data_IF_429761749867
#
_entry.id   IF_429761749867
#
_cell.length_a   1.000
_cell.length_b   1.000
_cell.length_c   1.000
_cell.angle_alpha   90.00
_cell.angle_beta   90.00
_cell.angle_gamma   90.00
#
_symmetry.space_group_name_H-M   'P 1'
#
loop_
_entity.id
_entity.type
_entity.pdbx_description
1 polymer ?
#
# COMPACT_ATOMS: atom_id res chain seq x y z
N UNK A 1 11.32 -32.88 29.76
CA UNK A 1 10.28 -33.45 29.72
C UNK A 1 8.81 -32.22 30.04
N UNK A 2 8.73 -31.55 30.88
CA UNK A 2 7.79 -30.52 31.37
C UNK A 2 7.32 -28.96 30.31
N UNK A 3 8.59 -28.88 29.43
CA UNK A 3 8.53 -27.81 28.82
C UNK A 3 8.15 -28.12 27.04
N UNK A 4 8.01 -29.10 26.73
CA UNK A 4 7.78 -29.63 25.16
C UNK A 4 6.06 -30.00 25.64
N UNK A 5 5.51 -30.27 27.09
CA UNK A 5 4.27 -30.27 26.39
C UNK A 5 3.31 -28.94 26.77
N UNK A 6 3.51 -28.18 27.43
CA UNK A 6 3.40 -26.52 27.13
C UNK A 6 2.78 -26.04 25.98
N UNK A 7 4.50 -26.30 25.26
CA UNK A 7 4.78 -25.70 23.54
C UNK A 7 3.25 -26.18 22.92
N UNK A 8 3.18 -27.85 22.73
CA UNK A 8 2.09 -28.42 22.27
C UNK A 8 1.14 -28.10 22.22
N UNK A 9 0.72 -27.87 23.94
CA UNK A 9 -0.65 -27.74 23.94
C UNK A 9 -1.03 -26.39 23.58
N UNK A 10 -0.20 -24.83 23.98
CA UNK A 10 -0.11 -24.05 23.29
C UNK A 10 -0.51 -23.61 21.31
N UNK A 11 0.66 -24.80 21.08
CA UNK A 11 -0.15 -24.91 19.62
C UNK A 11 -1.00 -25.51 19.09
N UNK A 12 -1.55 -26.47 19.83
CA UNK A 12 -2.78 -26.93 19.92
C UNK A 12 -4.20 -25.84 20.11
N UNK A 13 -4.22 -25.06 20.76
CA UNK A 13 -4.93 -24.01 21.62
C UNK A 13 -4.57 -22.84 20.21
N UNK A 14 -4.03 -22.63 19.81
CA UNK A 14 -4.07 -21.86 19.05
C UNK A 14 -4.60 -22.18 17.50
N UNK A 15 -4.32 -23.63 17.13
CA UNK A 15 -4.81 -24.74 16.00
C UNK A 15 -6.20 -24.10 16.11
N UNK A 16 -7.13 -24.89 17.70
CA UNK A 16 -8.78 -25.02 17.99
C UNK A 16 -9.00 -23.47 17.55
N UNK A 17 -8.20 -22.24 17.91
CA UNK A 17 -8.90 -20.87 17.96
C UNK A 17 -9.40 -20.33 16.41
N UNK A 18 -8.45 -21.37 15.37
CA UNK A 18 -8.46 -20.41 13.99
C UNK A 18 -9.45 -21.23 13.40
N UNK A 19 -9.89 -22.27 13.49
CA UNK A 19 -10.83 -23.19 12.82
C UNK A 19 -12.66 -22.68 13.01
N UNK A 20 -12.88 -21.84 14.28
CA UNK A 20 -14.10 -21.39 14.34
C UNK A 20 -13.87 -19.84 14.50
N UNK A 21 -13.16 -19.00 13.39
CA UNK A 21 -12.75 -18.07 13.39
C UNK A 21 -14.00 -17.64 12.22
N UNK A 22 -15.21 -17.01 11.44
CA UNK A 22 -15.68 -16.61 9.96
C UNK A 22 -14.58 -15.93 9.46
N UNK A 23 -13.27 -16.23 8.64
CA UNK A 23 -12.79 -15.62 7.64
C UNK A 23 -12.81 -14.63 6.88
N UNK A 24 -14.81 -15.03 6.32
CA UNK A 24 -15.37 -14.18 5.14
C UNK A 24 -14.90 -12.61 5.53
N UNK A 25 -14.91 -12.13 6.96
CA UNK A 25 -14.42 -10.94 6.83
C UNK A 25 -13.65 -10.47 7.09
N UNK A 26 -12.36 -11.12 6.54
CA UNK A 26 -11.12 -10.89 6.42
C UNK A 26 -10.49 -11.71 5.17
N UNK A 27 -11.51 -12.03 4.13
CA UNK A 27 -11.07 -11.91 2.82
C UNK A 27 -10.94 -10.74 1.89
N UNK A 28 -10.26 -10.32 1.16
CA UNK A 28 -10.02 -8.94 0.47
C UNK A 28 -11.20 -8.52 -1.02
N UNK A 29 -11.22 -8.57 -0.93
CA UNK A 29 -12.26 -8.08 -2.07
C UNK A 29 -12.09 -7.77 -3.75
N UNK A 30 -10.49 -7.06 -3.57
CA UNK A 30 -9.64 -7.29 -5.05
C UNK A 30 -7.89 -7.28 -4.47
N UNK A 31 -7.73 -7.17 -5.81
CA UNK A 31 -6.06 -7.34 -5.79
C UNK A 31 -5.63 -6.14 -6.21
N UNK A 32 -4.46 -5.14 -5.94
CA UNK A 32 -3.81 -4.14 -6.80
C UNK A 32 -3.05 -5.03 -6.96
N UNK A 33 -2.00 -4.71 -8.42
CA UNK A 33 -0.85 -5.16 -8.53
C UNK A 33 -0.25 -3.87 -9.62
N UNK A 34 0.78 -3.13 -8.84
CA UNK A 34 1.29 -2.33 -9.03
C UNK A 34 2.62 -2.44 -9.82
N UNK A 35 2.89 -1.47 -10.91
CA UNK A 35 3.63 -1.75 -12.20
C UNK A 35 5.24 -0.90 -12.20
N UNK A 36 4.39 0.63 -12.00
CA UNK A 36 5.21 1.66 -12.72
C UNK A 36 4.77 2.88 -11.56
N UNK A 37 6.10 3.56 -11.95
CA UNK A 37 5.85 4.91 -11.39
C UNK A 37 6.54 5.90 -12.32
N UNK A 38 6.13 7.01 -12.15
CA UNK A 38 6.98 8.19 -12.62
C UNK A 38 7.43 9.09 -11.65
N UNK A 39 8.56 9.71 -11.30
CA UNK A 39 9.03 11.18 -10.41
C UNK A 39 8.97 12.85 -11.26
N UNK A 40 7.99 12.94 -11.05
CA UNK A 40 7.74 14.52 -12.29
C UNK A 40 7.86 15.73 -10.75
N UNK A 41 9.29 16.19 -11.31
CA UNK A 41 9.85 17.53 -11.06
C UNK A 41 10.71 17.00 -8.91
N UNK A 42 10.93 15.93 -9.40
CA UNK A 42 11.84 15.26 -8.46
C UNK A 42 13.34 14.77 -8.73
N UNK A 43 14.18 14.87 -7.80
CA UNK A 43 15.15 14.87 -8.19
C UNK A 43 16.12 13.43 -7.19
N UNK A 44 16.45 12.82 -7.84
CA UNK A 44 17.08 11.45 -6.56
C UNK A 44 18.33 12.06 -5.99
N UNK A 45 18.72 11.42 -4.85
CA UNK A 45 19.86 11.85 -4.22
C UNK A 45 21.17 11.62 -5.40
N UNK A 46 21.80 12.24 -4.72
CA UNK A 46 23.70 12.62 -5.65
C UNK A 46 24.21 10.93 -5.66
N UNK A 47 24.15 10.73 -7.00
CA UNK A 47 24.60 9.73 -7.52
C UNK A 47 23.47 8.12 -7.17
N UNK A 48 22.67 8.34 -7.24
CA UNK A 48 21.14 7.39 -7.03
C UNK A 48 20.25 7.73 -8.26
N UNK A 49 19.40 6.86 -9.05
CA UNK A 49 18.46 6.89 -10.00
C UNK A 49 17.17 6.49 -9.29
N UNK A 50 16.17 7.20 -9.69
CA UNK A 50 14.80 6.22 -9.47
C UNK A 50 14.78 5.17 -10.32
N UNK A 51 14.24 3.55 -9.77
CA UNK A 51 13.88 2.47 -10.25
C UNK A 51 12.05 2.88 -10.34
N UNK A 52 11.75 3.19 -11.68
CA UNK A 52 10.27 3.62 -12.27
C UNK A 52 9.88 2.30 -12.60
N UNK A 53 10.27 0.86 -12.52
CA UNK A 53 9.54 -0.31 -12.43
C UNK A 53 9.44 -0.66 -11.21
N UNK A 54 8.34 -0.38 -10.18
CA UNK A 54 8.13 -0.83 -8.92
C UNK A 54 7.22 -1.63 -9.18
N UNK A 55 6.98 -2.80 -8.99
CA UNK A 55 5.85 -4.27 -9.21
C UNK A 55 5.41 -4.13 -7.86
N UNK A 56 4.49 -4.42 -7.21
CA UNK A 56 3.36 -4.50 -5.79
C UNK A 56 2.50 -5.45 -6.38
N UNK A 57 1.93 -6.01 -5.26
CA UNK A 57 0.57 -6.86 -4.69
C UNK A 57 0.31 -6.30 -3.52
N UNK A 58 -1.00 -5.39 -3.39
CA UNK A 58 -1.53 -5.38 -2.67
C UNK A 58 -3.07 -5.79 -2.60
N UNK A 59 -3.61 -6.09 -1.50
CA UNK A 59 -4.83 -6.47 -1.22
C UNK A 59 -5.42 -5.72 -0.34
N UNK A 60 -7.46 -5.16 -0.76
CA UNK A 60 -7.74 -4.17 -0.67
C UNK A 60 -9.17 -4.79 0.03
N UNK A 61 -9.93 -4.50 0.87
CA UNK A 61 -10.81 -4.61 1.90
C UNK A 61 -12.30 -3.20 1.31
N UNK A 62 -12.90 -3.55 0.36
CA UNK A 62 -13.34 -2.94 -0.04
C UNK A 62 -14.65 -1.98 0.92
N UNK A 63 -15.28 -0.80 1.03
CA UNK A 63 -16.22 -0.62 1.74
C UNK A 63 -16.30 -0.66 2.88
N UNK A 64 -16.16 -1.01 3.96
CA UNK A 64 -15.46 -1.41 5.79
C UNK A 64 -16.27 0.22 6.60
N UNK A 65 -15.82 0.13 7.80
CA UNK A 65 -16.03 0.87 8.40
C UNK A 65 -15.77 2.33 7.61
N UNK A 66 -17.40 3.03 7.99
CA UNK A 66 -17.42 4.48 7.47
C UNK A 66 -17.20 4.91 5.36
N UNK A 67 -17.24 3.23 4.78
CA UNK A 67 -17.41 2.98 3.80
C UNK A 67 -16.09 3.40 3.18
N UNK A 68 -15.01 3.33 4.06
CA UNK A 68 -13.49 3.29 3.83
C UNK A 68 -12.88 2.08 3.23
N UNK A 69 -12.15 1.79 2.30
CA UNK A 69 -11.12 1.06 1.34
C UNK A 69 -9.49 0.90 2.84
N UNK A 70 -9.53 -0.58 2.84
CA UNK A 70 -7.96 -0.34 3.42
C UNK A 70 -7.50 -1.51 2.41
N UNK A 71 -5.99 -1.20 2.48
CA UNK A 71 -5.25 -1.89 1.58
C UNK A 71 -4.22 -2.13 2.32
N UNK A 72 -3.47 -3.13 2.20
CA UNK A 72 -2.29 -3.61 2.93
C UNK A 72 -1.83 -4.84 1.91
N UNK A 73 -0.24 -4.27 1.99
CA UNK A 73 0.92 -5.56 0.80
C UNK A 73 2.07 -5.04 0.96
N UNK A 74 2.55 -5.30 -0.28
CA UNK A 74 4.13 -4.80 -0.28
C UNK A 74 4.23 -3.96 -1.84
N UNK A 75 5.33 -3.50 -1.69
CA UNK A 75 6.16 -2.96 -3.22
C UNK A 75 7.29 -2.99 -3.70
N UNK A 76 8.15 -2.73 -4.48
CA UNK A 76 9.37 -2.39 -4.73
C UNK A 76 9.50 -0.97 -4.86
N UNK A 77 10.10 -0.50 -3.75
CA UNK A 77 10.27 0.54 -3.90
C UNK A 77 10.92 1.78 -4.88
N UNK A 78 11.43 3.04 -4.95
CA UNK A 78 11.83 3.75 -6.16
C UNK A 78 13.21 3.90 -5.73
N UNK A 79 14.00 2.74 -5.27
CA UNK A 79 15.27 2.29 -4.86
C UNK A 79 15.82 1.25 -4.62
N UNK A 80 14.71 0.27 -5.79
CA UNK A 80 14.61 -1.26 -5.93
C UNK A 80 14.78 -2.06 -4.72
N UNK A 81 14.03 -1.52 -3.60
CA UNK A 81 13.86 -2.34 -1.93
C UNK A 81 12.23 -2.43 -1.81
N UNK A 82 12.43 -4.04 -0.92
CA UNK A 82 11.05 -4.19 -0.86
C UNK A 82 10.24 -3.27 0.30
N UNK A 83 9.04 -2.77 0.01
CA UNK A 83 8.30 -1.88 0.66
C UNK A 83 7.09 -2.28 1.30
N UNK A 84 6.59 -2.36 3.04
CA UNK A 84 5.44 -3.02 3.51
C UNK A 84 4.70 -2.04 3.22
N UNK A 85 3.38 -1.89 3.10
CA UNK A 85 2.31 -0.57 2.00
C UNK A 85 0.92 -0.96 3.66
N UNK A 86 0.28 0.09 3.40
CA UNK A 86 -0.68 -0.06 4.63
C UNK A 86 -1.42 1.59 4.30
N UNK A 87 -2.68 1.14 3.70
CA UNK A 87 -3.54 2.50 3.37
C UNK A 87 -4.90 2.71 3.71
N UNK A 88 -5.66 3.64 4.22
CA UNK A 88 -6.81 3.89 3.86
C UNK A 88 -7.42 4.82 2.97
N UNK A 89 -8.59 4.57 1.91
CA UNK A 89 -8.68 4.84 0.82
C UNK A 89 -10.36 5.33 0.96
N UNK A 90 -11.05 6.50 0.41
CA UNK A 90 -12.16 7.02 -0.09
C UNK A 90 -12.46 6.93 -1.23
N UNK A 91 -12.94 5.88 -1.63
CA UNK A 91 -13.45 5.72 -3.03
C UNK A 91 -14.91 5.84 -3.50
N UNK A 92 -14.78 7.19 -4.32
CA UNK A 92 -16.70 6.86 -5.22
C UNK A 92 -16.66 6.62 -6.48
N UNK A 93 -17.66 6.00 -6.44
CA UNK A 93 -18.14 5.36 -8.19
C UNK A 93 -18.34 6.90 -8.85
N UNK A 94 -18.05 6.90 -9.94
CA UNK A 94 -18.55 7.94 -10.26
C UNK A 94 -19.42 7.75 -12.19
N UNK A 95 -19.43 6.26 -12.27
CA UNK A 95 -20.13 5.51 -13.13
C UNK A 95 -19.95 4.06 -13.19
N UNK A 96 -20.39 3.25 -13.92
CA UNK A 96 -20.24 1.76 -13.78
C UNK A 96 -19.00 1.13 -14.18
N UNK A 97 -17.88 2.16 -14.72
CA UNK A 97 -16.84 1.65 -14.94
C UNK A 97 -15.63 2.59 -14.28
N UNK A 98 -15.93 3.64 -13.38
CA UNK A 98 -14.87 4.88 -12.80
C UNK A 98 -15.12 4.98 -11.72
N UNK A 99 -14.09 4.49 -10.85
CA UNK A 99 -13.86 5.46 -9.34
C UNK A 99 -12.86 6.41 -9.11
N UNK A 100 -13.26 7.34 -8.67
CA UNK A 100 -12.13 8.30 -8.15
C UNK A 100 -12.40 8.30 -6.56
N UNK A 101 -10.93 8.09 -6.02
CA UNK A 101 -10.76 8.68 -4.86
C UNK A 101 -9.31 8.95 -3.99
N UNK A 102 -9.74 9.21 -2.62
CA UNK A 102 -8.63 10.06 -1.66
C UNK A 102 -7.92 8.78 -0.64
N UNK A 103 -6.50 8.80 -0.89
CA UNK A 103 -5.76 7.83 -0.13
C UNK A 103 -5.11 8.35 0.72
N UNK A 104 -4.46 8.21 2.06
CA UNK A 104 -3.26 8.66 3.01
C UNK A 104 -2.96 6.97 3.34
N UNK A 105 -1.76 6.54 3.34
CA UNK A 105 -0.54 5.62 3.58
C UNK A 105 0.60 5.72 4.26
N UNK A 106 1.18 4.29 5.24
CA UNK A 106 2.42 4.16 5.56
C UNK A 106 3.07 3.28 4.70
N UNK A 107 4.57 3.47 3.75
CA UNK A 107 4.95 2.78 3.82
C UNK A 107 6.54 2.47 4.53
N UNK A 108 7.17 1.73 4.65
CA UNK A 108 8.13 1.19 4.85
C UNK A 108 9.14 1.24 3.87
N UNK A 109 10.36 2.54 3.72
CA UNK A 109 11.32 2.64 3.38
C UNK A 109 12.59 3.07 3.58
N UNK A 110 12.65 2.90 4.84
CA UNK A 110 13.52 2.29 5.98
C UNK A 110 14.85 3.67 5.68
N UNK A 111 16.07 3.25 5.49
CA UNK A 111 17.32 3.65 4.98
C UNK A 111 17.16 3.96 3.55
N UNK A 112 16.43 3.96 2.51
CA UNK A 112 16.65 4.29 1.37
C UNK A 112 15.96 5.39 1.01
N UNK A 113 16.73 6.05 0.59
CA UNK A 113 16.48 7.61 -0.03
C UNK A 113 16.36 8.83 1.27
N UNK A 114 16.61 10.11 0.62
CA UNK A 114 15.71 11.08 1.66
C UNK A 114 14.60 11.46 1.20
N UNK A 115 13.74 11.09 1.94
CA UNK A 115 12.45 11.58 1.82
C UNK A 115 11.99 12.76 2.98
N UNK A 116 10.82 13.74 1.96
CA UNK A 116 10.48 14.29 2.51
C UNK A 116 9.51 14.29 3.72
N UNK A 117 8.55 13.11 3.82
CA UNK A 117 7.49 12.90 4.16
C UNK A 117 7.70 11.59 5.32
N UNK A 118 9.07 11.47 5.95
CA UNK A 118 9.29 10.48 6.81
C UNK A 118 9.33 11.01 8.28
N UNK A 119 8.62 9.66 8.56
CA UNK A 119 8.31 9.98 9.98
C UNK A 119 8.97 9.83 10.92
N UNK A 120 9.98 10.98 11.27
CA UNK A 120 11.04 10.62 12.07
C UNK A 120 12.36 9.77 12.24
N UNK A 121 12.69 9.13 12.88
CA UNK A 121 13.60 8.28 12.33
C UNK A 121 13.23 6.74 12.81
N UNK A 122 11.88 6.19 12.25
CA UNK A 122 11.33 5.17 12.27
C UNK A 122 11.44 4.08 10.87
N UNK A 123 11.68 4.99 9.72
CA UNK A 123 11.99 4.47 8.61
C UNK A 123 10.80 3.95 7.12
N UNK A 124 10.05 4.97 8.20
CA UNK A 124 8.54 4.89 7.46
C UNK A 124 7.90 6.24 7.04
N UNK A 125 7.50 6.28 5.75
CA UNK A 125 7.14 7.52 4.85
C UNK A 125 5.70 7.34 5.30
N UNK A 126 5.13 8.71 4.86
CA UNK A 126 3.64 8.90 5.39
C UNK A 126 3.31 9.04 3.72
N UNK A 127 2.10 8.76 2.85
CA UNK A 127 2.39 9.17 1.34
C UNK A 127 0.57 9.21 1.60
N UNK A 128 0.17 10.34 0.82
CA UNK A 128 -1.56 10.16 0.17
C UNK A 128 -1.28 10.56 -0.94
N UNK A 129 -2.89 11.11 -1.42
CA UNK A 129 -2.89 11.29 -2.55
C UNK A 129 -4.41 11.07 -3.26
N UNK A 130 -4.54 10.70 -4.47
CA UNK A 130 -5.53 10.68 -5.52
C UNK A 130 -5.42 9.05 -5.99
N UNK A 131 -6.24 8.73 -6.18
CA UNK A 131 -6.55 7.45 -6.85
C UNK A 131 -7.80 7.05 -7.95
N UNK A 132 -7.28 7.10 -9.12
CA UNK A 132 -8.45 6.89 -10.54
C UNK A 132 -8.36 5.78 -10.92
N UNK A 133 -9.40 5.10 -11.14
CA UNK A 133 -9.66 3.90 -11.72
C UNK A 133 -10.51 3.67 -12.77
N UNK A 134 -10.24 3.34 -13.77
CA UNK A 134 -11.29 2.74 -15.02
C UNK A 134 -11.15 1.51 -15.21
N UNK A 135 -11.87 0.60 -14.94
CA UNK A 135 -12.19 -0.94 -14.70
C UNK A 135 -11.04 -1.21 -14.03
N UNK A 136 -10.11 -1.92 -14.53
CA UNK A 136 -9.20 -2.69 -13.86
C UNK A 136 -8.00 -1.83 -14.19
N UNK A 137 -7.68 -0.86 -14.58
CA UNK A 137 -6.81 -0.34 -14.70
C UNK A 137 -6.64 0.99 -13.48
N UNK A 138 -5.56 1.20 -12.83
CA UNK A 138 -5.57 2.41 -11.92
C UNK A 138 -4.36 3.00 -11.95
N UNK A 139 -4.25 4.47 -11.65
CA UNK A 139 -3.34 5.54 -11.40
C UNK A 139 -3.42 6.62 -10.78
N UNK A 140 -2.42 6.43 -10.01
CA UNK A 140 -2.65 6.93 -8.10
C UNK A 140 -1.47 8.28 -8.20
N UNK A 141 -1.53 9.58 -8.05
CA UNK A 141 -1.11 10.90 -8.02
C UNK A 141 -0.60 10.84 -6.38
N UNK A 142 0.56 11.17 -6.13
CA UNK A 142 1.19 11.49 -4.98
C UNK A 142 1.59 12.45 -4.80
N UNK A 143 1.27 13.86 -4.77
CA UNK A 143 1.96 15.16 -5.07
C UNK A 143 2.85 14.96 -3.57
N UNK A 144 3.64 16.28 -3.37
CA UNK A 144 4.52 15.93 -2.72
C UNK A 144 5.25 17.02 -2.84
N UNK A 145 5.27 18.07 -1.29
CA UNK A 145 6.40 19.46 -1.58
C UNK A 145 7.66 18.87 -1.56
N UNK A 146 8.76 19.70 -2.52
CA UNK A 146 10.43 19.62 -2.33
C UNK A 146 10.29 20.70 -1.98
N UNK A 147 10.05 21.60 -1.27
CA UNK A 147 10.15 23.22 -0.39
C UNK A 147 8.74 24.07 -0.46
N UNK A 148 8.97 24.84 0.32
CA UNK A 148 7.54 25.45 0.68
C UNK A 148 7.42 26.36 -0.78
N UNK A 149 7.79 26.23 -1.91
CA UNK A 149 7.44 26.88 -3.21
C UNK A 149 7.56 25.76 -4.24
N UNK A 150 7.90 24.26 -4.08
CA UNK A 150 7.72 23.65 -5.68
C UNK A 150 7.15 22.49 -5.58
N UNK A 151 6.46 22.24 -6.01
CA UNK A 151 5.38 21.01 -5.90
C UNK A 151 6.25 20.26 -7.12
N UNK A 152 6.42 18.79 -6.49
CA UNK A 152 6.66 17.31 -7.34
C UNK A 152 5.85 16.40 -7.19
N UNK A 153 5.75 15.23 -7.55
CA UNK A 153 4.95 14.10 -7.25
C UNK A 153 5.58 13.01 -8.12
N UNK A 154 4.70 11.77 -7.74
CA UNK A 154 5.12 10.57 -8.03
C UNK A 154 3.41 10.24 -8.94
N UNK A 155 3.46 9.56 -9.83
CA UNK A 155 2.36 9.55 -10.58
C UNK A 155 3.14 7.40 -10.69
N UNK A 156 1.66 6.58 -10.20
CA UNK A 156 1.78 5.29 -10.14
C UNK A 156 0.60 4.63 -11.02
N UNK A 157 0.99 3.51 -11.98
CA UNK A 157 0.08 3.20 -12.21
C UNK A 157 -0.06 1.02 -12.06
N UNK A 158 -0.89 0.80 -12.42
CA UNK A 158 -1.15 -0.80 -12.73
C UNK A 158 -2.64 -1.26 -12.77
N UNK A 159 -2.61 -2.60 -12.28
CA UNK A 159 -4.11 -3.18 -12.84
C UNK A 159 -5.01 -3.48 -11.59
N UNK A 160 -5.98 -3.97 -11.49
CA UNK A 160 -6.65 -3.87 -10.07
C UNK A 160 -7.85 -5.13 -10.29
N UNK A 161 -8.01 -6.11 -9.81
CA UNK A 161 -8.84 -7.33 -10.10
C UNK A 161 -9.59 -7.45 -9.09
N UNK A 162 -11.04 -7.77 -9.02
CA UNK A 162 -11.85 -8.67 -8.59
C UNK A 162 -11.84 -9.73 -8.07
N UNK A 163 -11.49 -10.26 -6.68
CA UNK A 163 -11.28 -11.51 -6.11
C UNK A 163 -12.73 -12.37 -5.83
N UNK A 164 -13.60 -11.42 -6.17
CA UNK A 164 -15.44 -11.96 -6.34
C UNK A 164 -15.75 -11.94 -7.73
#
# INVERSE_FOLDING_TARGET
MRYQLKSILTILLLIFTFETVNAAPFEPDRVYISMASKHVNLTPDPGTEYNEINPGLILSWNNRKYGLNYWSGAFQNSFSTISPFAAAAKMWPLGSDIRLGVFGSIAGYYSNGSISTKIGNSGYVFLGGFQFEYRNIFIQIQPTLINNKDLGGVLITGVSLPLK
#
